data_IF_307008874476
#
_entry.id   IF_307008874476
#
_cell.length_a   1.000
_cell.length_b   1.000
_cell.length_c   1.000
_cell.angle_alpha   90.00
_cell.angle_beta   90.00
_cell.angle_gamma   90.00
#
_symmetry.space_group_name_H-M   'P 1'
#
loop_
_entity.id
_entity.type
_entity.pdbx_description
1 polymer ?
#
# COMPACT_ATOMS: atom_id res chain seq x y z
N UNK A 1 -15.53 23.71 -3.92
CA UNK A 1 -15.82 23.19 -3.18
C UNK A 1 -15.85 23.81 -1.90
N UNK A 2 -15.14 25.01 -1.74
CA UNK A 2 -15.00 26.12 -0.76
C UNK A 2 -16.09 27.29 -0.40
N UNK A 3 -16.97 27.46 -1.05
CA UNK A 3 -17.97 28.17 -1.05
C UNK A 3 -19.50 27.01 -0.70
N UNK A 4 -19.48 26.08 -0.64
CA UNK A 4 -20.68 25.57 0.29
C UNK A 4 -20.55 25.30 1.97
N UNK A 5 -18.85 25.27 2.11
CA UNK A 5 -19.00 24.85 3.25
C UNK A 5 -19.23 26.35 4.10
N UNK A 6 -18.82 27.66 3.73
CA UNK A 6 -19.08 28.91 4.39
C UNK A 6 -20.59 29.11 4.58
N UNK A 7 -21.50 28.47 3.52
CA UNK A 7 -23.18 28.18 4.08
C UNK A 7 -23.65 27.29 4.83
N UNK A 8 -22.65 26.32 5.35
CA UNK A 8 -23.10 25.67 6.36
C UNK A 8 -22.70 25.57 8.03
N UNK A 9 -21.97 26.47 8.18
CA UNK A 9 -21.63 27.20 9.38
C UNK A 9 -22.14 28.28 10.12
N UNK A 10 -22.99 29.09 8.84
CA UNK A 10 -23.96 30.19 9.20
C UNK A 10 -25.35 29.53 9.54
N UNK A 11 -25.74 28.43 9.16
CA UNK A 11 -26.75 28.00 9.39
C UNK A 11 -27.07 27.46 11.39
N UNK A 12 -26.36 26.91 11.81
CA UNK A 12 -26.12 27.01 13.40
C UNK A 12 -26.56 28.52 13.92
N UNK A 13 -25.85 29.39 13.34
CA UNK A 13 -25.91 30.71 13.97
C UNK A 13 -27.35 31.09 13.41
N UNK A 14 -28.14 31.27 12.29
CA UNK A 14 -29.37 31.35 12.05
C UNK A 14 -29.93 30.77 13.36
N UNK A 15 -30.10 29.10 13.17
CA UNK A 15 -31.30 28.74 14.14
C UNK A 15 -30.87 29.24 15.29
N UNK A 16 -30.23 29.09 16.19
CA UNK A 16 -29.46 30.53 17.38
C UNK A 16 -30.43 31.17 17.17
N UNK A 17 -30.15 32.47 16.63
CA UNK A 17 -30.48 33.77 16.21
C UNK A 17 -32.20 33.16 16.28
N UNK A 18 -33.05 32.84 15.22
CA UNK A 18 -33.95 32.09 15.50
C UNK A 18 -34.98 31.42 16.83
N UNK A 19 -34.28 30.69 17.02
CA UNK A 19 -34.64 30.24 18.80
C UNK A 19 -34.54 31.10 19.85
N UNK A 20 -33.54 31.95 20.02
CA UNK A 20 -33.50 33.80 20.64
C UNK A 20 -34.44 34.64 20.61
N UNK A 21 -34.95 34.32 19.23
CA UNK A 21 -36.45 35.28 18.96
C UNK A 21 -37.41 34.64 19.27
N UNK A 22 -37.85 33.29 18.78
CA UNK A 22 -39.01 32.43 19.58
C UNK A 22 -38.99 32.42 21.18
N UNK A 23 -37.81 32.80 22.04
CA UNK A 23 -37.72 32.97 23.19
C UNK A 23 -38.67 33.74 23.77
N UNK A 24 -39.23 34.74 22.93
CA UNK A 24 -40.56 35.84 23.60
C UNK A 24 -41.40 34.93 23.27
N UNK A 25 -41.91 34.03 22.42
CA UNK A 25 -43.26 32.99 22.31
C UNK A 25 -43.60 32.10 23.59
N UNK A 26 -42.36 31.91 24.05
CA UNK A 26 -42.58 30.43 25.00
C UNK A 26 -41.17 29.33 24.74
N UNK A 27 -40.88 29.23 25.84
CA UNK A 27 -39.75 28.43 26.06
C UNK A 27 -39.33 27.03 25.20
N UNK A 28 -40.58 26.17 24.89
CA UNK A 28 -41.24 25.16 23.52
C UNK A 28 -40.69 25.44 22.52
N UNK A 29 -41.55 26.43 22.04
CA UNK A 29 -40.84 27.08 20.53
C UNK A 29 -39.45 27.50 20.73
N UNK A 30 -38.46 27.53 21.22
CA UNK A 30 -37.35 28.10 21.19
C UNK A 30 -36.61 26.60 20.96
N UNK A 31 -37.04 26.11 22.01
CA UNK A 31 -36.08 23.86 22.39
C UNK A 31 -36.84 23.98 20.40
N UNK A 32 -37.70 23.72 20.26
CA UNK A 32 -38.61 23.52 18.94
C UNK A 32 -37.73 24.43 18.00
N UNK A 33 -37.32 25.33 17.54
CA UNK A 33 -36.61 25.83 16.82
C UNK A 33 -34.88 26.08 16.31
N UNK A 34 -34.75 25.47 17.63
CA UNK A 34 -33.29 25.24 17.88
C UNK A 34 -32.69 23.65 17.75
N UNK A 35 -34.10 22.95 18.04
CA UNK A 35 -33.64 21.21 17.41
C UNK A 35 -34.35 21.08 16.20
N UNK A 36 -35.27 21.57 15.53
CA UNK A 36 -35.56 21.62 14.07
C UNK A 36 -34.27 22.05 13.56
N UNK A 37 -33.22 22.98 13.64
CA UNK A 37 -32.25 24.09 13.29
C UNK A 37 -31.16 22.92 13.18
N UNK A 38 -30.76 21.93 14.46
CA UNK A 38 -29.57 21.17 14.38
C UNK A 38 -30.24 20.11 13.41
N UNK A 39 -31.39 19.55 13.65
CA UNK A 39 -31.91 18.06 12.83
C UNK A 39 -31.43 18.32 10.69
N UNK A 40 -32.06 19.73 11.28
CA UNK A 40 -31.49 20.00 9.08
C UNK A 40 -30.37 20.43 8.94
N UNK A 41 -29.14 20.63 9.97
CA UNK A 41 -27.70 21.17 10.03
C UNK A 41 -27.22 19.30 9.64
N UNK A 42 -27.77 18.28 10.13
CA UNK A 42 -27.64 17.16 9.79
C UNK A 42 -27.75 16.17 8.99
N UNK A 43 -29.14 16.55 8.41
CA UNK A 43 -29.60 16.07 7.30
C UNK A 43 -28.74 16.57 6.44
N UNK A 44 -28.58 18.02 6.33
CA UNK A 44 -27.43 18.35 5.32
C UNK A 44 -26.51 17.71 4.96
N UNK A 45 -25.83 17.56 6.08
CA UNK A 45 -24.41 16.82 6.07
C UNK A 45 -24.67 15.42 5.44
N UNK A 46 -25.62 14.73 5.88
CA UNK A 46 -26.02 13.42 5.36
C UNK A 46 -26.29 13.41 3.74
N UNK A 47 -26.67 14.27 3.37
CA UNK A 47 -27.09 14.56 1.97
C UNK A 47 -26.11 14.40 1.16
N UNK A 48 -24.90 15.67 1.87
CA UNK A 48 -23.66 15.92 1.19
C UNK A 48 -23.12 14.88 0.88
N UNK A 49 -22.55 14.20 2.34
CA UNK A 49 -21.83 12.79 2.19
C UNK A 49 -22.22 11.56 0.83
N UNK A 50 -23.71 11.26 0.67
CA UNK A 50 -24.59 10.64 -0.39
C UNK A 50 -23.97 11.14 -1.75
N UNK A 51 -24.62 12.47 -1.56
CA UNK A 51 -24.01 13.01 -2.96
C UNK A 51 -22.11 13.07 -3.74
N UNK A 52 -21.87 12.97 -2.35
CA UNK A 52 -20.69 12.89 -2.63
C UNK A 52 -19.62 11.39 -3.28
N UNK A 53 -20.72 10.49 -2.41
CA UNK A 53 -20.71 9.18 -2.82
C UNK A 53 -20.79 8.99 -3.84
N UNK A 54 -21.89 9.15 -4.49
CA UNK A 54 -22.26 8.94 -5.83
C UNK A 54 -21.68 9.42 -6.92
N UNK A 55 -21.25 10.64 -6.75
CA UNK A 55 -20.28 11.28 -7.83
C UNK A 55 -18.60 10.47 -7.92
N UNK A 56 -18.25 9.90 -6.29
CA UNK A 56 -16.95 9.35 -5.90
C UNK A 56 -17.10 7.72 -6.90
N UNK A 57 -18.19 7.24 -6.93
CA UNK A 57 -19.23 6.00 -7.71
C UNK A 57 -18.59 6.37 -9.32
N UNK A 58 -19.72 7.34 -9.42
CA UNK A 58 -19.80 7.81 -11.18
C UNK A 58 -18.44 7.92 -11.41
N UNK A 59 -17.59 8.84 -11.18
CA UNK A 59 -16.07 8.65 -11.16
C UNK A 59 -15.06 7.40 -11.52
N UNK A 60 -15.41 6.87 -10.12
CA UNK A 60 -14.71 5.47 -10.23
C UNK A 60 -15.27 4.68 -11.28
N UNK A 61 -16.29 4.44 -11.25
CA UNK A 61 -16.98 3.59 -12.56
C UNK A 61 -15.94 3.76 -13.83
N UNK A 62 -16.33 5.40 -14.19
CA UNK A 62 -15.48 5.86 -15.89
C UNK A 62 -14.51 5.98 -16.21
N UNK A 63 -13.87 5.37 -14.11
CA UNK A 63 -12.02 5.12 -14.75
C UNK A 63 -12.28 3.83 -15.23
N UNK A 64 -13.08 2.70 -14.02
CA UNK A 64 -12.73 1.69 -15.03
C UNK A 64 -12.94 1.26 -15.72
N UNK A 65 -14.02 1.62 -16.42
CA UNK A 65 -14.65 1.66 -18.02
C UNK A 65 -13.87 2.54 -19.07
N UNK A 66 -13.03 3.44 -18.59
CA UNK A 66 -12.08 3.82 -19.67
C UNK A 66 -11.09 3.34 -19.94
N UNK A 67 -10.30 2.28 -18.90
CA UNK A 67 -9.45 1.68 -18.59
C UNK A 67 -9.39 -0.20 -19.24
N UNK A 68 -10.41 -0.10 -19.31
CA UNK A 68 -11.16 -1.64 -20.04
C UNK A 68 -11.55 -2.99 -19.19
N UNK A 69 -11.61 -2.38 -17.68
CA UNK A 69 -11.84 -3.16 -16.86
C UNK A 69 -13.36 -3.56 -16.79
N UNK A 70 -14.29 -4.71 -16.21
CA UNK A 70 -14.75 -4.93 -16.19
C UNK A 70 -15.76 -4.43 -15.11
N UNK A 71 -16.46 -3.41 -15.48
CA UNK A 71 -17.42 -2.47 -14.18
C UNK A 71 -18.33 -3.04 -12.99
N UNK A 72 -18.52 -4.57 -13.58
CA UNK A 72 -19.35 -5.47 -12.98
C UNK A 72 -18.57 -5.55 -11.82
N UNK A 73 -17.30 -5.88 -11.59
CA UNK A 73 -16.65 -6.29 -10.26
C UNK A 73 -16.71 -4.92 -9.32
N UNK A 74 -17.13 -3.78 -9.47
CA UNK A 74 -17.85 -2.48 -8.76
C UNK A 74 -18.54 -3.48 -7.62
N UNK A 75 -19.35 -3.84 -8.55
CA UNK A 75 -20.69 -4.00 -7.58
C UNK A 75 -20.25 -5.39 -6.61
N UNK A 76 -19.49 -6.35 -7.32
CA UNK A 76 -18.78 -7.79 -6.39
C UNK A 76 -17.96 -7.41 -5.68
N UNK A 77 -17.44 -6.20 -6.04
CA UNK A 77 -16.59 -5.66 -4.27
C UNK A 77 -17.32 -4.72 -3.31
N UNK A 78 -18.24 -4.50 -3.61
CA UNK A 78 -19.64 -3.66 -2.53
C UNK A 78 -20.29 -5.04 -1.84
N UNK A 79 -20.58 -5.54 -2.55
CA UNK A 79 -21.66 -6.72 -2.35
C UNK A 79 -20.67 -7.53 -1.29
N UNK A 80 -19.52 -7.62 -1.36
CA UNK A 80 -18.34 -8.55 -0.24
C UNK A 80 -18.16 -7.71 0.62
N UNK A 81 -18.20 -6.42 0.51
CA UNK A 81 -17.97 -5.86 1.57
C UNK A 81 -19.05 -5.29 2.37
N UNK A 82 -20.17 -5.38 2.08
CA UNK A 82 -21.52 -5.17 2.86
C UNK A 82 -21.63 -6.72 3.21
N UNK A 83 -21.28 -7.94 2.62
CA UNK A 83 -21.17 -8.98 3.74
C UNK A 83 -20.23 -9.24 4.79
N UNK A 84 -18.97 -8.61 4.51
CA UNK A 84 -18.23 -8.48 5.59
C UNK A 84 -18.57 -6.80 6.52
N UNK A 85 -19.15 -6.29 6.58
CA UNK A 85 -19.69 -5.70 7.80
C UNK A 85 -21.08 -6.27 8.41
N UNK A 86 -21.85 -7.22 8.13
CA UNK A 86 -23.35 -7.83 8.66
C UNK A 86 -22.23 -8.73 9.33
N UNK A 87 -21.40 -9.29 9.49
CA UNK A 87 -20.38 -10.46 10.08
C UNK A 87 -19.71 -9.96 11.03
N UNK A 88 -19.65 -8.87 11.06
CA UNK A 88 -18.14 -7.76 12.00
C UNK A 88 -18.65 -6.88 11.95
N UNK A 89 -19.77 -6.67 13.05
CA UNK A 89 -20.04 -5.02 13.54
C UNK A 89 -19.23 -4.46 14.28
N UNK A 90 -18.33 -5.40 15.09
CA UNK A 90 -17.39 -4.48 16.20
C UNK A 90 -15.83 -4.22 15.19
N UNK A 91 -15.97 -4.81 14.28
CA UNK A 91 -14.34 -5.18 13.49
C UNK A 91 -14.61 -4.30 11.96
N UNK A 92 -15.68 -3.40 12.04
CA UNK A 92 -15.66 -3.16 10.77
C UNK A 92 -14.68 -1.35 11.07
N UNK A 93 -14.30 -1.11 9.74
CA UNK A 93 -12.69 -0.24 9.57
C UNK A 93 -13.73 1.18 9.80
N UNK A 94 -12.80 2.04 10.42
CA UNK A 94 -13.69 3.11 10.71
C UNK A 94 -14.19 3.98 9.39
N UNK A 95 -13.31 3.81 7.90
CA UNK A 95 -13.93 4.19 7.01
C UNK A 95 -14.79 3.85 6.54
N UNK A 96 -15.19 2.81 7.01
CA UNK A 96 -16.31 1.99 6.23
C UNK A 96 -17.62 2.38 6.92
N UNK A 97 -17.56 3.11 8.13
CA UNK A 97 -18.68 3.66 9.02
C UNK A 97 -19.27 5.10 8.68
N UNK A 98 -17.55 5.79 8.20
CA UNK A 98 -17.75 7.12 7.96
C UNK A 98 -18.14 7.24 6.01
N UNK A 99 -18.27 5.98 5.24
CA UNK A 99 -18.28 5.68 3.95
C UNK A 99 -19.45 4.64 3.72
N UNK A 100 -20.62 4.85 4.38
CA UNK A 100 -21.96 3.36 4.07
C UNK A 100 -22.19 2.73 3.00
N UNK A 101 -22.19 1.57 3.06
CA UNK A 101 -22.25 1.07 1.56
C UNK A 101 -23.55 0.67 1.40
N UNK A 102 -24.66 1.58 0.90
CA UNK A 102 -25.86 1.75 0.95
C UNK A 102 -26.35 0.70 -0.22
N UNK A 103 -26.98 -0.06 -0.41
CA UNK A 103 -27.72 -0.88 -1.55
C UNK A 103 -28.63 -0.13 -2.61
N UNK A 104 -28.77 1.24 -2.34
CA UNK A 104 -29.04 1.85 -3.28
C UNK A 104 -27.93 2.81 -4.19
N UNK A 105 -26.58 2.75 -3.62
CA UNK A 105 -25.38 2.55 -4.41
C UNK A 105 -24.97 1.46 -5.35
N UNK A 106 -25.60 0.10 -4.97
CA UNK A 106 -25.07 -1.08 -5.58
C UNK A 106 -26.43 -1.25 -6.40
N UNK A 107 -27.21 -0.52 -6.40
CA UNK A 107 -28.71 -0.26 -7.38
C UNK A 107 -28.48 0.51 -8.75
N UNK A 108 -27.87 1.75 -8.21
CA UNK A 108 -27.18 2.63 -9.18
C UNK A 108 -26.20 2.13 -10.07
N UNK A 109 -24.73 1.71 -9.91
CA UNK A 109 -24.03 1.34 -10.43
C UNK A 109 -24.32 -0.37 -11.07
N UNK A 110 -25.48 -1.00 -10.81
CA UNK A 110 -25.57 -1.86 -11.68
C UNK A 110 -26.68 -1.53 -12.87
N UNK A 111 -27.56 -0.28 -12.66
CA UNK A 111 -28.44 0.28 -13.32
C UNK A 111 -27.47 1.02 -14.67
N UNK A 112 -26.43 1.74 -14.52
CA UNK A 112 -25.24 1.98 -14.93
C UNK A 112 -24.40 0.76 -16.18
N UNK A 113 -24.21 -0.28 -15.15
CA UNK A 113 -23.79 -1.46 -16.12
C UNK A 113 -24.72 -2.30 -17.38
N UNK A 114 -25.91 -1.86 -17.16
CA UNK A 114 -26.74 -2.32 -17.76
C UNK A 114 -27.05 -1.45 -19.40
N UNK A 115 -26.48 -0.16 -19.29
CA UNK A 115 -26.38 0.60 -20.03
C UNK A 115 -25.27 0.98 -20.97
N UNK A 116 -24.36 -0.40 -20.16
CA UNK A 116 -23.02 -0.33 -21.50
C UNK A 116 -22.62 -1.77 -21.98
N UNK A 117 -21.88 -1.47 -23.05
CA UNK A 117 -21.75 -2.72 -24.25
C UNK A 117 -20.89 -3.94 -23.17
N UNK A 118 -21.50 -5.07 -22.61
CA UNK A 118 -20.68 -6.14 -22.32
C UNK A 118 -19.27 -5.68 -22.38
N UNK A 119 -18.27 -5.98 -21.51
CA UNK A 119 -16.55 -6.16 -22.16
C UNK A 119 -16.33 -7.37 -21.08
N UNK A 120 -15.53 -8.07 -21.18
CA UNK A 120 -14.59 -9.08 -20.63
C UNK A 120 -13.60 -9.17 -20.84
N UNK A 121 -13.11 -8.50 -18.71
CA UNK A 121 -11.40 -8.82 -18.71
C UNK A 121 -11.04 -9.63 -18.48
N UNK A 122 -9.83 -9.97 -18.77
CA UNK A 122 -9.19 -11.18 -18.08
C UNK A 122 -7.91 -10.98 -17.57
N UNK A 123 -8.61 -11.37 -16.33
CA UNK A 123 -7.23 -11.30 -15.57
C UNK A 123 -5.58 -11.40 -16.28
N UNK A 124 -4.75 -10.96 -15.82
CA UNK A 124 -3.24 -11.87 -16.32
C UNK A 124 -2.39 -12.21 -15.34
N UNK A 125 -1.50 -13.19 -15.69
CA UNK A 125 -0.35 -13.81 -14.55
C UNK A 125 -0.55 -13.04 -13.37
N UNK A 126 -0.51 -11.71 -13.30
CA UNK A 126 0.21 -10.69 -12.45
C UNK A 126 -0.98 -10.54 -11.41
N UNK A 127 -2.02 -10.52 -11.74
CA UNK A 127 -2.76 -10.07 -10.65
C UNK A 127 -3.42 -11.31 -9.81
N UNK A 128 -3.36 -12.49 -10.46
CA UNK A 128 -3.13 -13.83 -9.57
C UNK A 128 -2.04 -14.59 -8.79
N UNK A 129 -0.34 -13.61 -9.54
CA UNK A 129 0.33 -13.95 -8.15
C UNK A 129 0.17 -12.75 -7.16
N UNK A 130 -0.32 -11.16 -7.44
CA UNK A 130 -0.07 -10.52 -6.32
C UNK A 130 -1.43 -11.14 -5.30
N UNK A 131 -2.45 -11.68 -5.52
CA UNK A 131 -3.37 -12.10 -4.96
C UNK A 131 -3.11 -13.38 -4.20
N UNK A 132 -2.40 -14.04 -5.04
CA UNK A 132 -1.36 -15.29 -4.00
C UNK A 132 -0.61 -14.96 -2.80
N UNK A 133 0.03 -13.64 -3.15
CA UNK A 133 1.17 -13.07 -1.94
C UNK A 133 0.39 -12.48 -0.93
N UNK A 134 -0.85 -11.78 -1.15
CA UNK A 134 -1.58 -11.02 -0.41
C UNK A 134 -2.42 -11.92 0.51
N UNK A 135 -2.67 -12.91 -0.23
CA UNK A 135 -3.73 -14.35 0.89
C UNK A 135 -2.54 -14.65 1.89
N UNK A 136 -1.54 -14.97 1.37
CA UNK A 136 -0.24 -15.26 2.63
C UNK A 136 0.12 -13.93 3.19
N UNK A 137 0.30 -13.11 3.28
CA UNK A 137 -0.09 -11.94 4.00
C UNK A 137 -1.15 -11.26 4.78
N UNK A 138 -1.94 -11.26 4.68
CA UNK A 138 -3.51 -10.84 5.62
C UNK A 138 -3.56 -11.84 6.56
N UNK A 139 -2.74 -12.78 6.79
CA UNK A 139 -3.14 -13.69 8.42
C UNK A 139 -2.28 -14.49 8.08
N UNK A 140 -0.66 -13.72 8.78
CA UNK A 140 0.25 -14.25 9.20
C UNK A 140 0.40 -15.58 10.46
N UNK A 141 -0.78 -15.80 10.93
CA UNK A 141 -1.04 -16.45 12.18
C UNK A 141 -0.79 -18.17 11.58
N UNK A 142 -0.90 -19.33 12.05
CA UNK A 142 -0.51 -20.62 11.99
C UNK A 142 -2.16 -20.98 11.28
N UNK A 143 -3.09 -20.77 11.91
CA UNK A 143 -4.32 -20.88 10.73
C UNK A 143 -4.40 -20.38 10.06
N UNK A 144 -3.69 -18.60 9.72
CA UNK A 144 -4.15 -18.17 8.10
C UNK A 144 -2.73 -19.29 7.48
N UNK A 145 -2.27 -19.82 7.58
CA UNK A 145 -1.12 -20.42 6.71
C UNK A 145 -1.72 -21.55 6.66
N UNK A 146 -2.39 -22.22 7.58
CA UNK A 146 -3.02 -24.17 6.69
C UNK A 146 -3.68 -23.35 6.22
N UNK A 147 -5.11 -22.05 6.15
CA UNK A 147 -6.09 -21.96 5.04
C UNK A 147 -4.91 -21.37 3.85
N UNK A 148 -4.58 -20.49 3.79
CA UNK A 148 -3.34 -19.96 2.79
C UNK A 148 -3.39 -21.81 2.01
N UNK A 149 -2.79 -22.52 2.91
CA UNK A 149 -2.24 -23.79 2.23
C UNK A 149 -3.56 -24.50 1.24
N UNK A 150 -4.60 -24.62 2.47
CA UNK A 150 -5.94 -25.28 1.93
C UNK A 150 -6.32 -24.86 0.55
N UNK A 151 -6.15 -23.52 0.25
CA UNK A 151 -6.74 -22.59 -0.88
C UNK A 151 -6.03 -22.62 -2.06
N UNK A 152 -4.49 -22.88 -1.97
CA UNK A 152 -3.53 -23.49 -2.92
C UNK A 152 -3.61 -24.55 -3.33
N UNK A 153 -3.87 -25.54 -2.25
CA UNK A 153 -4.51 -27.05 -2.87
C UNK A 153 -5.27 -27.31 -3.72
N UNK A 154 -6.44 -26.23 -3.27
CA UNK A 154 -7.41 -26.49 -4.01
C UNK A 154 -7.78 -25.47 -5.36
N UNK A 155 -6.49 -24.71 -5.19
CA UNK A 155 -6.43 -24.05 -6.65
C UNK A 155 -5.94 -25.13 -7.44
N UNK A 156 -4.22 -25.77 -7.38
CA UNK A 156 -4.19 -26.63 -8.36
C UNK A 156 -4.72 -27.14 -8.69
N UNK A 157 -5.95 -28.25 -8.25
CA UNK A 157 -7.07 -28.94 -9.41
C UNK A 157 -7.31 -28.01 -10.38
N UNK A 158 -7.25 -27.09 -10.43
CA UNK A 158 -7.74 -26.26 -11.54
C UNK A 158 -7.15 -26.68 -12.73
N UNK A 159 -7.99 -26.17 -14.08
CA UNK A 159 -7.09 -26.64 -15.40
C UNK A 159 -6.78 -25.38 -16.06
N UNK A 160 -6.45 -24.05 -14.99
CA UNK A 160 -6.24 -22.97 -15.56
C UNK A 160 -5.04 -22.51 -14.68
N UNK A 161 -3.91 -22.67 -15.97
CA UNK A 161 -2.42 -22.56 -15.84
C UNK A 161 -1.84 -21.34 -15.26
N UNK A 162 -2.50 -20.46 -15.49
CA UNK A 162 -1.80 -18.97 -14.77
C UNK A 162 -2.60 -19.05 -12.98
N UNK A 163 -3.62 -19.55 -12.65
CA UNK A 163 -4.22 -19.97 -11.30
C UNK A 163 -3.31 -21.14 -10.69
N UNK A 164 -3.00 -22.32 -11.49
CA UNK A 164 -1.82 -23.31 -11.21
C UNK A 164 -0.73 -22.69 -11.05
N UNK A 165 0.23 -22.44 -11.82
CA UNK A 165 1.27 -21.24 -11.45
C UNK A 165 1.03 -20.49 -10.31
N UNK A 166 0.09 -19.57 -10.15
CA UNK A 166 0.12 -18.60 -8.89
C UNK A 166 0.07 -18.99 -7.46
N UNK A 167 -0.63 -20.78 -7.90
CA UNK A 167 -1.18 -21.11 -6.14
C UNK A 167 0.37 -21.81 -6.15
N UNK A 168 1.15 -22.28 -7.28
CA UNK A 168 2.93 -22.73 -6.87
C UNK A 168 3.49 -21.94 -6.59
N UNK A 169 3.60 -20.71 -6.83
CA UNK A 169 3.97 -19.14 -6.18
C UNK A 169 3.58 -19.21 -4.65
N UNK A 170 2.37 -19.10 -4.37
CA UNK A 170 1.91 -18.79 -3.15
C UNK A 170 2.28 -19.79 -2.57
N UNK A 171 2.39 -21.09 -2.73
CA UNK A 171 3.26 -22.26 -1.89
C UNK A 171 4.92 -21.88 -1.39
N UNK A 172 5.04 -21.50 -2.71
CA UNK A 172 6.89 -20.86 -2.89
C UNK A 172 6.79 -19.98 -1.59
N UNK A 173 5.92 -19.03 -1.65
CA UNK A 173 5.88 -17.83 -0.73
C UNK A 173 5.74 -18.26 0.35
N UNK A 174 4.34 -18.38 0.33
CA UNK A 174 4.18 -19.57 2.10
C UNK A 174 5.44 -19.92 2.82
N UNK A 175 5.97 -21.31 2.01
CA UNK A 175 7.45 -22.06 2.57
C UNK A 175 8.62 -21.17 2.74
N UNK A 176 8.73 -20.04 2.18
CA UNK A 176 9.99 -18.91 2.70
C UNK A 176 9.28 -18.38 3.52
N UNK A 177 8.05 -17.81 4.19
CA UNK A 177 7.53 -17.47 5.29
C UNK A 177 7.67 -18.60 6.54
N UNK A 178 8.22 -19.90 6.06
CA UNK A 178 8.21 -20.77 7.17
C UNK A 178 9.41 -21.27 7.69
N UNK A 179 10.27 -20.95 6.51
CA UNK A 179 11.88 -20.53 6.74
C UNK A 179 12.01 -22.12 6.01
N UNK A 180 11.40 -22.77 4.73
CA UNK A 180 11.51 -23.89 4.07
C UNK A 180 11.95 -23.79 3.11
N UNK A 181 13.25 -23.13 2.80
CA UNK A 181 13.52 -22.15 1.66
C UNK A 181 14.15 -23.36 0.88
N UNK A 182 14.64 -24.72 0.68
CA UNK A 182 14.65 -25.47 -0.34
C UNK A 182 12.89 -25.70 -1.00
N UNK A 183 12.29 -25.95 -0.05
CA UNK A 183 10.70 -26.11 -0.83
C UNK A 183 10.31 -25.00 -1.70
N UNK A 184 10.50 -23.94 -0.99
CA UNK A 184 10.35 -22.57 -1.41
C UNK A 184 10.75 -22.26 -3.42
N UNK A 185 11.75 -22.80 -3.35
CA UNK A 185 13.15 -22.69 -4.41
C UNK A 185 12.37 -23.73 -5.66
N UNK A 186 11.80 -24.58 -4.94
CA UNK A 186 11.72 -25.78 -5.74
C UNK A 186 10.25 -26.03 -6.19
N UNK A 187 9.25 -25.09 -5.37
CA UNK A 187 7.51 -24.64 -5.61
C UNK A 187 7.58 -23.49 -6.89
N UNK A 188 9.01 -22.22 -6.64
CA UNK A 188 9.49 -21.42 -7.66
C UNK A 188 9.52 -21.80 -8.73
N UNK A 189 10.61 -22.85 -8.76
CA UNK A 189 11.11 -23.69 -9.97
C UNK A 189 9.61 -24.29 -11.17
N UNK A 190 8.63 -24.97 -10.21
CA UNK A 190 7.37 -25.42 -10.49
C UNK A 190 6.57 -24.46 -11.60
N UNK A 191 6.42 -23.46 -10.51
CA UNK A 191 5.07 -22.14 -11.10
C UNK A 191 5.79 -21.37 -12.20
N UNK A 192 7.24 -21.10 -12.53
CA UNK A 192 7.97 -20.87 -13.62
C UNK A 192 8.07 -21.65 -15.04
N UNK A 193 8.01 -23.22 -14.67
CA UNK A 193 7.89 -24.38 -15.57
C UNK A 193 6.27 -24.13 -16.50
N UNK A 194 5.29 -24.43 -14.92
CA UNK A 194 3.78 -23.95 -15.16
C UNK A 194 4.08 -23.10 -16.61
N UNK A 195 4.38 -21.91 -16.29
CA UNK A 195 3.99 -20.79 -17.56
C UNK A 195 5.04 -20.90 -18.39
N UNK A 196 6.30 -21.72 -18.40
CA UNK A 196 6.78 -21.58 -20.02
C UNK A 196 5.71 -22.03 -21.72
N UNK A 197 6.12 -21.29 -22.08
CA UNK A 197 5.68 -21.77 -23.98
C UNK A 197 5.70 -23.06 -23.90
N UNK A 198 3.98 -23.69 -24.34
CA UNK A 198 3.91 -24.88 -25.21
C UNK A 198 4.39 -24.94 -26.46
N UNK A 199 5.18 -25.43 -26.91
CA UNK A 199 6.06 -25.50 -28.40
C UNK A 199 4.51 -25.76 -29.10
N UNK A 200 4.68 -25.22 -29.94
CA UNK A 200 3.36 -25.39 -31.10
C UNK A 200 2.11 -24.51 -30.80
N UNK A 201 1.87 -23.90 -29.58
CA UNK A 201 0.57 -23.43 -29.00
C UNK A 201 0.85 -21.90 -29.98
N UNK A 202 -0.26 -21.52 -30.95
CA UNK A 202 -0.39 -20.36 -31.39
C UNK A 202 -1.09 -19.24 -29.67
N UNK A 203 -0.37 -18.49 -29.25
CA UNK A 203 -0.67 -17.75 -28.34
C UNK A 203 -2.02 -16.77 -29.36
N UNK A 204 -3.06 -16.41 -28.35
CA UNK A 204 -3.96 -15.17 -28.94
C UNK A 204 -3.35 -14.06 -28.44
N UNK A 205 -3.38 -13.22 -29.46
CA UNK A 205 -2.98 -11.99 -29.41
C UNK A 205 -3.46 -11.31 -28.11
N UNK A 206 -2.37 -10.89 -27.42
CA UNK A 206 -2.51 -9.81 -26.13
C UNK A 206 -2.24 -10.22 -24.65
N UNK A 207 -1.48 -11.66 -24.81
CA UNK A 207 -0.99 -12.04 -23.63
C UNK A 207 0.37 -11.88 -23.73
N UNK A 208 1.48 -10.94 -23.11
CA UNK A 208 2.81 -11.13 -23.24
C UNK A 208 3.83 -12.35 -22.13
N UNK A 209 4.37 -12.75 -22.99
CA UNK A 209 5.04 -13.80 -22.33
C UNK A 209 5.88 -13.28 -20.87
N UNK A 210 6.05 -11.93 -20.62
CA UNK A 210 6.68 -11.34 -20.13
C UNK A 210 5.66 -11.05 -18.47
N UNK A 211 4.30 -11.52 -18.83
CA UNK A 211 3.43 -11.52 -17.76
C UNK A 211 3.91 -12.13 -16.65
N UNK A 212 4.21 -11.47 -15.18
CA UNK A 212 4.64 -11.82 -13.85
C UNK A 212 6.16 -12.64 -14.04
N UNK A 213 7.07 -12.02 -14.49
CA UNK A 213 8.67 -12.47 -15.09
C UNK A 213 9.22 -11.61 -13.74
N UNK A 214 8.41 -10.51 -13.52
CA UNK A 214 9.39 -9.52 -12.65
C UNK A 214 8.75 -10.12 -11.37
N UNK A 215 7.78 -10.86 -11.08
CA UNK A 215 7.57 -11.63 -9.70
C UNK A 215 8.21 -12.94 -9.66
N UNK A 216 8.35 -13.78 -10.07
CA UNK A 216 9.26 -14.59 -10.48
C UNK A 216 10.43 -14.44 -9.76
N UNK A 217 11.22 -13.42 -10.62
CA UNK A 217 12.50 -12.77 -10.28
C UNK A 217 12.19 -12.31 -8.70
N UNK A 218 11.75 -11.69 -8.62
CA UNK A 218 11.39 -10.88 -7.06
C UNK A 218 11.63 -11.94 -6.55
N UNK A 219 10.59 -12.85 -6.23
CA UNK A 219 10.55 -14.48 -5.02
C UNK A 219 11.89 -14.89 -5.42
N UNK A 220 12.39 -14.82 -6.36
CA UNK A 220 13.63 -15.66 -6.32
C UNK A 220 15.20 -15.28 -5.24
N UNK A 221 15.24 -14.13 -5.94
CA UNK A 221 15.79 -12.96 -5.08
C UNK A 221 15.51 -13.43 -3.03
N UNK A 222 14.33 -12.91 -3.20
CA UNK A 222 13.52 -13.05 -1.95
C UNK A 222 13.98 -14.23 -1.36
N UNK A 223 14.16 -15.66 -1.61
CA UNK A 223 14.10 -17.08 -0.99
C UNK A 223 16.13 -17.06 -1.07
N UNK A 224 16.64 -16.24 -2.11
CA UNK A 224 17.76 -16.11 -1.43
C UNK A 224 18.71 -15.22 -0.89
N UNK A 225 18.16 -14.22 -0.64
CA UNK A 225 18.21 -13.31 0.66
C UNK A 225 17.60 -13.59 2.08
N UNK A 226 17.08 -14.77 2.08
CA UNK A 226 16.10 -15.09 3.24
C UNK A 226 17.08 -15.32 4.50
N UNK A 227 16.85 -15.33 5.63
CA UNK A 227 17.89 -15.65 6.55
C UNK A 227 18.15 -17.11 6.48
N UNK A 228 19.36 -17.64 6.91
CA UNK A 228 19.65 -18.97 6.61
C UNK A 228 19.84 -19.39 5.81
N UNK A 229 20.35 -18.62 4.30
CA UNK A 229 21.46 -19.43 2.93
C UNK A 229 22.31 -19.03 3.43
N UNK A 230 22.74 -20.13 2.75
CA UNK A 230 24.83 -20.07 3.31
C UNK A 230 25.19 -18.89 2.41
N UNK A 231 26.76 -18.30 3.36
CA UNK A 231 27.10 -17.55 2.65
C UNK A 231 27.86 -17.42 1.34
N UNK A 232 27.97 -18.81 1.07
CA UNK A 232 28.63 -19.04 -0.50
C UNK A 232 28.02 -18.74 -1.52
N UNK A 233 26.44 -18.65 -1.13
CA UNK A 233 25.53 -17.99 -2.14
C UNK A 233 25.20 -16.49 -2.56
N UNK A 234 26.22 -15.52 -1.30
CA UNK A 234 26.22 -14.27 -1.54
C UNK A 234 26.28 -13.47 -3.34
N UNK A 235 27.59 -14.48 -3.02
CA UNK A 235 28.08 -13.81 -4.72
C UNK A 235 27.27 -14.11 -5.84
N UNK A 236 26.87 -15.07 -6.03
CA UNK A 236 26.43 -15.34 -6.98
C UNK A 236 24.91 -14.41 -7.25
N UNK A 237 24.04 -14.13 -6.05
CA UNK A 237 23.08 -13.70 -5.17
C UNK A 237 22.98 -12.33 -5.79
N UNK A 238 24.11 -11.78 -5.95
CA UNK A 238 24.81 -10.34 -6.61
C UNK A 238 24.59 -10.42 -8.15
N UNK A 239 24.91 -11.00 -8.67
CA UNK A 239 24.83 -11.57 -10.01
C UNK A 239 23.62 -11.44 -11.02
N UNK A 240 22.55 -12.36 -9.76
CA UNK A 240 21.41 -12.59 -10.29
C UNK A 240 20.05 -11.58 -10.36
N UNK A 241 20.82 -10.62 -8.90
CA UNK A 241 20.12 -9.65 -8.60
C UNK A 241 20.03 -8.30 -9.54
N UNK A 242 21.79 -8.34 -10.28
CA UNK A 242 21.96 -7.03 -11.15
C UNK A 242 21.26 -7.86 -12.53
N UNK A 243 21.23 -9.04 -13.13
CA UNK A 243 20.69 -9.10 -14.12
C UNK A 243 18.57 -9.20 -14.10
N UNK A 244 18.33 -9.62 -13.02
CA UNK A 244 17.12 -9.28 -12.88
C UNK A 244 16.87 -7.66 -13.02
N UNK A 245 17.73 -6.53 -11.91
CA UNK A 245 17.48 -5.13 -11.92
C UNK A 245 17.32 -4.44 -13.63
N UNK A 246 18.64 -5.35 -14.31
CA UNK A 246 18.77 -5.11 -15.96
C UNK A 246 17.80 -5.65 -16.73
N UNK A 247 16.91 -6.68 -16.48
CA UNK A 247 15.88 -7.24 -17.18
C UNK A 247 14.59 -6.27 -16.96
N UNK A 248 14.46 -5.94 -15.32
CA UNK A 248 13.20 -5.30 -14.93
C UNK A 248 13.25 -3.98 -14.41
N UNK A 249 13.85 -2.78 -14.84
CA UNK A 249 14.52 -1.63 -14.52
C UNK A 249 13.57 -0.81 -13.67
N UNK A 250 12.50 -0.81 -14.38
CA UNK A 250 10.86 -0.59 -13.40
C UNK A 250 10.53 -1.12 -12.11
N UNK A 251 11.14 -2.33 -11.74
CA UNK A 251 10.51 -3.22 -10.85
C UNK A 251 11.27 -2.78 -9.45
N UNK A 252 10.67 -2.08 -8.57
CA UNK A 252 11.51 -1.10 -7.74
C UNK A 252 11.76 -2.20 -6.30
N UNK A 253 10.52 -3.28 -6.34
CA UNK A 253 11.38 -4.42 -5.56
C UNK A 253 12.57 -5.08 -5.42
N UNK A 254 13.00 -5.50 -7.11
CA UNK A 254 13.79 -6.00 -7.93
C UNK A 254 15.32 -4.92 -7.46
N UNK A 255 15.33 -3.64 -7.57
CA UNK A 255 16.12 -2.80 -7.49
C UNK A 255 16.84 -2.21 -5.71
N UNK A 256 15.39 -2.45 -4.83
CA UNK A 256 15.95 -2.61 -3.50
C UNK A 256 16.70 -4.20 -3.36
N UNK A 257 16.00 -5.06 -3.64
CA UNK A 257 17.34 -6.70 -3.78
C UNK A 257 18.31 -6.45 -3.96
N UNK A 258 18.62 -6.15 -5.45
CA UNK A 258 19.83 -5.74 -5.77
C UNK A 258 20.95 -5.17 -4.83
N UNK A 259 20.10 -3.84 -4.21
CA UNK A 259 21.20 -2.99 -3.40
C UNK A 259 21.38 -4.52 -1.75
N UNK A 260 20.54 -4.61 -1.27
CA UNK A 260 20.50 -5.72 -0.07
C UNK A 260 21.34 -6.74 -0.47
N UNK A 261 20.96 -7.17 -1.63
CA UNK A 261 22.55 -8.72 -2.04
C UNK A 261 23.91 -7.98 -2.11
N UNK A 262 24.10 -6.76 -2.51
CA UNK A 262 25.53 -6.29 -2.49
C UNK A 262 25.70 -6.49 -0.99
N UNK A 263 24.62 -5.64 -0.56
CA UNK A 263 25.12 -5.46 1.09
C UNK A 263 25.69 -6.71 1.92
N UNK A 264 24.42 -7.82 1.72
CA UNK A 264 24.93 -9.24 2.31
C UNK A 264 26.24 -10.09 1.53
N UNK A 265 26.64 -9.45 0.68
CA UNK A 265 27.83 -10.12 -0.27
C UNK A 265 29.22 -9.15 0.44
N UNK A 266 28.68 -8.10 1.19
CA UNK A 266 30.01 -7.71 2.11
C UNK A 266 30.26 -6.27 0.65
N UNK A 267 29.48 -5.91 -0.58
CA UNK A 267 30.05 -4.91 -1.32
C UNK A 267 29.04 -3.76 -0.70
N UNK A 268 29.08 -3.28 0.50
CA UNK A 268 28.57 -2.07 1.10
C UNK A 268 28.84 -0.67 0.18
N UNK A 269 29.88 -0.27 -0.22
CA UNK A 269 31.00 0.90 -0.75
C UNK A 269 29.61 0.48 -2.12
N UNK A 270 29.82 -0.03 -2.31
CA UNK A 270 28.94 -0.10 -4.12
C UNK A 270 27.42 0.21 -3.55
N UNK A 271 26.86 -1.12 -3.05
CA UNK A 271 25.24 -0.98 -2.37
C UNK A 271 25.40 0.72 -1.94
N UNK A 272 25.88 1.68 -1.35
CA UNK A 272 25.58 2.97 -1.12
C UNK A 272 25.65 4.09 -2.23
N UNK A 273 26.56 3.62 -2.94
CA UNK A 273 26.61 4.51 -4.13
C UNK A 273 25.34 4.21 -5.06
N UNK A 274 24.82 2.99 -5.38
CA UNK A 274 23.83 2.70 -5.99
C UNK A 274 22.85 3.32 -5.30
N UNK A 275 22.48 3.21 -3.49
CA UNK A 275 21.60 3.52 -2.93
C UNK A 275 21.28 5.06 -3.17
N UNK A 276 22.58 5.95 -2.93
CA UNK A 276 22.39 7.60 -3.04
C UNK A 276 21.78 7.95 -4.34
N UNK A 277 22.27 7.07 -5.26
CA UNK A 277 21.06 7.31 -7.00
C UNK A 277 20.07 6.98 -6.88
N UNK A 278 19.73 6.35 -6.08
CA UNK A 278 18.34 5.50 -6.23
C UNK A 278 17.50 6.31 -4.87
N UNK A 279 17.73 7.15 -3.95
CA UNK A 279 17.19 8.05 -3.45
C UNK A 279 17.27 9.20 -4.03
N UNK A 280 17.82 10.04 -4.81
CA UNK A 280 17.87 10.81 -5.44
C UNK A 280 16.58 10.98 -6.36
N UNK A 281 16.58 9.64 -6.91
CA UNK A 281 15.40 10.17 -7.87
C UNK A 281 13.72 9.40 -7.12
N UNK A 282 14.09 8.86 -6.31
CA UNK A 282 12.57 8.35 -5.53
C UNK A 282 13.05 8.93 -4.02
N UNK A 283 12.78 9.91 -3.83
CA UNK A 283 13.12 10.86 -2.53
C UNK A 283 12.03 10.47 -1.49
N UNK A 284 10.53 9.97 -1.88
CA UNK A 284 9.51 9.50 -0.46
C UNK A 284 9.47 8.21 -0.73
N UNK A 285 10.84 7.37 -0.89
CA UNK A 285 10.74 5.90 -0.39
C UNK A 285 11.59 5.59 0.61
N UNK A 286 10.93 5.38 1.45
CA UNK A 286 11.47 4.95 3.19
C UNK A 286 12.32 3.79 2.96
N UNK A 287 12.31 2.78 2.31
CA UNK A 287 12.60 1.68 2.23
C UNK A 287 14.19 1.89 1.38
N UNK A 288 14.21 2.77 0.53
CA UNK A 288 15.62 3.16 0.27
C UNK A 288 17.10 3.65 1.17
N UNK A 289 16.49 4.59 2.07
CA UNK A 289 16.86 5.35 3.37
C UNK A 289 17.14 4.10 4.48
N UNK A 290 16.36 2.91 4.75
CA UNK A 290 16.52 2.00 5.63
C UNK A 290 17.53 0.72 5.39
N UNK A 291 17.87 0.69 3.49
CA UNK A 291 18.91 -0.28 2.88
C UNK A 291 20.27 0.90 3.29
N UNK A 292 20.15 2.34 2.80
CA UNK A 292 21.52 3.23 2.65
C UNK A 292 21.77 3.07 3.88
N UNK A 293 21.09 3.21 5.37
CA UNK A 293 21.52 3.32 6.47
C UNK A 293 22.26 1.60 6.50
N UNK A 294 21.76 0.83 6.38
CA UNK A 294 22.37 -0.72 6.51
C UNK A 294 23.51 -0.73 6.12
N UNK A 295 23.72 -0.06 4.56
CA UNK A 295 25.13 0.21 3.92
C UNK A 295 25.98 0.44 4.31
N UNK A 296 25.58 1.68 5.20
CA UNK A 296 26.26 2.69 5.98
C UNK A 296 26.90 1.95 7.31
N UNK A 297 25.86 1.52 7.95
CA UNK A 297 26.56 0.67 9.06
C UNK A 297 27.42 -0.40 8.90
N UNK A 298 27.70 -0.98 7.66
CA UNK A 298 28.13 -1.96 7.49
C UNK A 298 29.88 -1.48 6.69
N UNK A 299 29.56 -0.66 6.68
CA UNK A 299 30.87 -0.19 6.75
C UNK A 299 31.62 1.04 7.92
N UNK A 300 31.13 0.76 8.65
CA UNK A 300 31.60 1.30 10.44
C UNK A 300 30.92 3.06 9.87
N UNK A 301 30.21 3.77 8.82
CA UNK A 301 29.72 4.92 9.02
C UNK A 301 28.50 5.22 9.85
N UNK A 302 28.62 5.84 11.14
CA UNK A 302 27.74 5.53 12.08
C UNK A 302 27.17 6.92 12.06
N UNK A 303 27.50 8.37 11.63
CA UNK A 303 27.18 9.33 11.23
C UNK A 303 26.15 9.23 10.46
N UNK A 304 26.50 8.87 9.28
CA UNK A 304 25.63 8.89 8.03
C UNK A 304 24.41 7.64 7.95
N UNK A 305 24.54 6.61 8.66
CA UNK A 305 24.12 5.40 8.98
C UNK A 305 22.32 6.70 9.82
N UNK A 306 22.92 7.07 10.63
CA UNK A 306 21.79 7.46 11.64
C UNK A 306 21.41 9.05 11.37
N UNK A 307 22.00 9.41 9.94
CA UNK A 307 21.28 10.61 9.35
C UNK A 307 20.14 9.88 8.54
N UNK A 308 20.71 8.91 7.19
CA UNK A 308 19.83 7.93 6.64
C UNK A 308 18.79 7.16 7.66
N UNK A 309 18.67 6.66 8.68
CA UNK A 309 17.99 6.41 9.58
C UNK A 309 16.52 7.44 9.87
N UNK A 310 16.84 8.73 9.92
CA UNK A 310 16.46 9.81 10.71
C UNK A 310 14.96 10.49 8.86
N UNK A 311 16.13 10.07 7.91
CA UNK A 311 15.06 10.38 6.81
C UNK A 311 14.29 9.11 6.73
N UNK A 312 14.48 8.33 7.14
CA UNK A 312 13.33 7.08 6.52
C UNK A 312 12.20 7.31 7.82
N UNK A 313 12.63 7.49 9.12
CA UNK A 313 11.54 7.75 10.08
C UNK A 313 10.17 9.00 9.83
N UNK A 314 11.53 10.47 8.69
CA UNK A 314 10.70 11.67 8.64
C UNK A 314 9.46 11.21 7.20
N UNK A 315 10.02 9.83 6.41
CA UNK A 315 8.96 9.85 5.53
C UNK A 315 7.71 8.90 6.51
N UNK A 316 8.28 8.10 7.65
CA UNK A 316 6.92 7.28 7.87
C UNK A 316 6.34 8.02 8.88
N UNK A 317 6.47 9.38 9.12
CA UNK A 317 5.80 10.87 9.84
C UNK A 317 6.71 10.39 11.34
N UNK A 318 6.84 9.60 11.60
CA UNK A 318 7.76 9.62 13.12
C UNK A 318 8.74 10.67 13.28
N UNK A 319 8.41 11.52 13.17
CA UNK A 319 9.22 13.07 13.03
C UNK A 319 10.30 12.80 14.62
N UNK A 320 9.26 12.60 15.94
CA UNK A 320 10.47 13.11 17.00
C UNK A 320 11.55 11.71 16.86
N UNK A 321 11.56 10.28 16.13
CA UNK A 321 12.04 9.01 16.10
C UNK A 321 13.41 9.91 15.46
N UNK A 322 13.23 10.65 14.01
CA UNK A 322 13.98 11.17 13.01
C UNK A 322 14.72 11.98 14.23
N UNK A 323 14.28 12.91 14.91
CA UNK A 323 15.01 13.55 15.82
C UNK A 323 16.06 12.94 16.78
N UNK A 324 15.69 12.07 17.42
CA UNK A 324 16.72 11.47 18.24
C UNK A 324 17.55 10.64 17.13
N UNK A 325 17.44 10.00 16.26
CA UNK A 325 18.37 9.50 14.99
C UNK A 325 19.18 10.62 14.82
N UNK A 326 18.96 11.83 14.66
CA UNK A 326 19.73 13.44 14.50
C UNK A 326 20.45 13.31 15.37
N UNK A 327 20.36 13.47 17.38
CA UNK A 327 20.88 13.19 18.28
C UNK A 327 22.15 12.79 18.27
N UNK A 328 21.76 10.65 17.69
CA UNK A 328 22.67 9.91 17.89
C UNK A 328 24.04 10.20 16.77
N UNK A 329 23.01 10.59 15.10
CA UNK A 329 23.98 10.63 14.47
C UNK A 329 25.53 11.73 14.89
N UNK A 330 24.89 12.89 15.06
CA UNK A 330 25.98 13.99 16.25
C UNK A 330 26.52 14.14 17.12
N UNK A 331 26.51 12.84 17.32
CA UNK A 331 27.47 12.16 18.53
C UNK A 331 28.20 11.09 18.40
N UNK A 332 27.93 10.51 17.00
CA UNK A 332 28.81 9.19 16.57
C UNK A 332 30.39 9.85 16.68
N UNK A 333 31.30 8.82 16.71
CA UNK A 333 32.49 8.85 16.54
C UNK A 333 33.49 9.65 15.48
N UNK A 334 32.52 8.71 14.61
CA UNK A 334 32.93 9.12 12.94
C UNK A 334 32.48 10.42 12.54
N UNK A 335 31.58 11.43 13.05
CA UNK A 335 30.62 13.07 12.49
C UNK A 335 32.04 13.56 11.93
N UNK A 336 31.76 13.84 10.68
CA UNK A 336 32.23 15.02 10.34
C UNK A 336 31.66 16.07 10.19
N UNK A 337 32.58 17.09 9.77
CA UNK A 337 32.21 18.69 9.87
C UNK A 337 30.86 19.30 9.11
N UNK A 338 31.09 18.11 8.11
CA UNK A 338 29.69 18.45 7.24
C UNK A 338 28.33 17.86 7.56
N UNK A 339 28.98 16.47 7.89
CA UNK A 339 27.42 16.17 9.25
C UNK A 339 26.82 16.37 9.91
N UNK A 340 27.70 17.18 10.76
CA UNK A 340 27.39 17.92 11.83
C UNK A 340 26.71 19.11 11.10
N UNK A 341 26.88 19.73 10.46
CA UNK A 341 26.33 20.78 9.56
C UNK A 341 24.59 20.54 8.69
N UNK A 342 24.35 19.08 8.14
CA UNK A 342 23.52 19.02 7.85
C UNK A 342 22.46 18.44 8.37
N UNK A 343 22.82 17.56 10.01
CA UNK A 343 22.51 17.45 11.05
C UNK A 343 21.45 18.59 11.46
N UNK A 344 22.09 19.95 11.90
CA UNK A 344 21.52 21.14 12.40
C UNK A 344 20.59 21.75 11.40
N UNK A 345 21.30 21.37 9.83
CA UNK A 345 20.02 22.03 9.26
C UNK A 345 18.61 21.30 9.11
N UNK A 346 18.68 19.77 9.13
CA UNK A 346 17.58 19.28 9.50
C UNK A 346 16.77 19.26 10.38
N UNK A 347 17.48 19.31 11.98
CA UNK A 347 16.90 19.39 12.91
C UNK A 347 16.14 20.83 12.59
N UNK A 348 16.76 21.63 12.38
CA UNK A 348 15.83 23.27 12.35
C UNK A 348 14.69 23.16 11.65
N UNK A 349 14.83 22.05 10.26
CA UNK A 349 13.49 22.24 9.28
C UNK A 349 12.40 21.31 9.76
N UNK A 350 12.87 20.18 10.94
CA UNK A 350 11.82 19.22 11.61
C UNK A 350 11.10 19.90 12.60
N UNK A 351 12.03 21.06 13.36
CA UNK A 351 11.28 21.56 14.91
C UNK A 351 10.71 22.79 13.86
N UNK A 352 10.63 23.56 12.89
CA UNK A 352 10.20 24.03 12.29
C UNK A 352 8.55 23.71 11.82
N UNK A 353 8.41 22.66 11.50
CA UNK A 353 7.57 21.47 11.04
C UNK A 353 6.47 21.42 11.93
N UNK A 354 7.09 20.97 12.86
CA UNK A 354 6.39 20.39 14.48
C UNK A 354 5.68 21.83 14.73
N UNK A 355 6.32 22.81 14.87
CA UNK A 355 5.53 24.16 15.50
C UNK A 355 4.48 24.30 14.29
N UNK A 356 4.50 24.30 13.22
CA UNK A 356 3.27 24.56 12.40
C UNK A 356 2.00 23.74 12.70
N UNK A 357 2.51 22.46 12.66
CA UNK A 357 1.56 21.26 12.87
C UNK A 357 0.91 21.58 14.38
N UNK A 358 1.73 21.47 15.55
CA UNK A 358 0.81 21.94 16.69
C UNK A 358 0.19 23.72 16.85
N UNK A 359 0.63 24.37 15.79
CA UNK A 359 -0.04 25.75 15.60
C UNK A 359 -1.32 25.35 14.73
N UNK A 360 -1.69 24.46 13.78
CA UNK A 360 -2.63 24.35 12.69
C UNK A 360 -3.70 23.24 13.95
N UNK A 361 -3.12 22.40 15.10
CA UNK A 361 -3.92 21.62 15.77
C UNK A 361 -4.62 22.56 16.78
N UNK A 362 -3.94 23.56 16.66
CA UNK A 362 -4.89 24.41 17.82
C UNK A 362 -5.89 25.82 17.75
N UNK A 363 -5.69 25.74 16.27
CA UNK A 363 -6.45 26.64 15.32
C UNK A 363 -8.08 25.51 15.24
N UNK A 364 -7.52 24.68 14.88
CA UNK A 364 -9.23 23.57 14.95
C UNK A 364 -9.91 23.26 16.19
#
# INVERSE_FOLDING_TARGET
MIGQQKGDALMPLAAIILAALASKAGSDAAIGVFMGGQGLAIQRQIDFTREAERESDRVGFQIMSAAGYDASGMVAFFQRMQAATKVYSDLTPPWLMSHPLTSERITDIRARIRAMPFRQHIDGLEFYLVRSRARVLQDESNQGRIDAQAAFDAQLKLQNRQQQAAAEYGLAYLAMKRGELQKAADWLAKAKATMKPVTGAVFSTGQSASDGAAMFAALDLEIKLAPGQPPSMAAQTVKDAALAHDKFPLARGIARQYADAMIASGQAEQAATYLREQVRQYKEEAKLYDLLAKAYAAQGKFSLQHIALAESYVLAGAVPAAVDQLGIARKAPDASFYDLALIDARERELQTKQKEEKKEKKER
#
